data_IF_536585736357
#
_entry.id   IF_536585736357
#
_cell.length_a   1.000
_cell.length_b   1.000
_cell.length_c   1.000
_cell.angle_alpha   90.00
_cell.angle_beta   90.00
_cell.angle_gamma   90.00
#
_symmetry.space_group_name_H-M   'P 1'
#
loop_
_entity.id
_entity.type
_entity.pdbx_description
1 polymer ?
#
# COMPACT_ATOMS: atom_id res chain seq x y z
N UNK A 1 7.37 26.77 -10.42
CA UNK A 1 8.64 26.23 -10.70
C UNK A 1 8.00 24.79 -10.45
N UNK A 2 8.36 24.10 -11.86
CA UNK A 2 8.17 22.29 -11.69
C UNK A 2 9.26 22.11 -10.67
N UNK A 3 8.67 20.92 -9.83
CA UNK A 3 9.59 20.67 -8.63
C UNK A 3 10.76 19.67 -9.64
N UNK A 4 11.91 19.53 -8.85
CA UNK A 4 13.23 18.82 -9.14
C UNK A 4 12.36 17.29 -8.80
N UNK A 5 12.71 16.21 -10.21
CA UNK A 5 12.01 14.75 -10.18
C UNK A 5 13.13 14.23 -8.94
N UNK A 6 12.55 13.29 -8.37
CA UNK A 6 13.12 12.58 -6.87
C UNK A 6 12.65 11.43 -6.80
N UNK A 7 13.24 10.33 -7.18
CA UNK A 7 12.75 8.65 -6.54
C UNK A 7 12.87 8.53 -4.77
N UNK A 8 11.53 8.73 -4.94
CA UNK A 8 11.14 8.37 -2.98
C UNK A 8 11.05 7.37 -2.44
N UNK A 9 11.28 6.09 -1.54
CA UNK A 9 10.84 5.31 -1.15
C UNK A 9 10.09 5.42 -0.10
N UNK A 10 8.90 4.83 0.45
CA UNK A 10 7.70 5.17 1.53
C UNK A 10 7.80 3.53 1.57
N UNK A 11 8.21 3.18 2.96
CA UNK A 11 7.80 2.22 4.08
C UNK A 11 6.68 2.88 4.46
N UNK A 12 5.11 2.16 4.61
CA UNK A 12 4.39 2.70 5.58
C UNK A 12 3.32 1.03 5.53
N UNK A 13 2.98 1.37 6.83
CA UNK A 13 1.25 0.17 7.10
C UNK A 13 0.11 1.13 6.58
N UNK A 14 -0.12 2.35 6.24
CA UNK A 14 -0.82 3.25 6.20
C UNK A 14 -1.13 3.19 4.40
N UNK A 15 -2.24 2.29 4.16
CA UNK A 15 -2.73 1.91 2.65
C UNK A 15 -4.01 3.35 2.24
N UNK A 16 -4.37 3.99 3.31
CA UNK A 16 -4.74 5.12 2.35
C UNK A 16 -3.67 6.61 1.97
N UNK A 17 -2.53 6.69 2.11
CA UNK A 17 -1.21 7.13 1.55
C UNK A 17 -0.82 6.34 0.30
N UNK A 18 -1.14 4.69 0.18
CA UNK A 18 -0.83 4.00 -0.55
C UNK A 18 -1.99 4.15 -1.64
N UNK A 19 -2.86 4.48 -1.87
CA UNK A 19 -4.26 4.67 -2.41
C UNK A 19 -4.16 6.12 -3.06
N UNK A 20 -3.51 7.09 -2.03
CA UNK A 20 -3.41 8.68 -2.62
C UNK A 20 -1.89 8.80 -3.46
N UNK A 21 -0.95 8.23 -3.46
CA UNK A 21 0.09 7.99 -4.00
C UNK A 21 0.13 7.48 -5.56
N UNK A 22 -0.27 6.33 -5.44
CA UNK A 22 -0.64 4.95 -6.49
C UNK A 22 0.55 4.67 -6.71
N UNK A 23 2.16 4.38 -6.09
CA UNK A 23 3.52 4.13 -6.17
C UNK A 23 3.01 2.50 -6.66
N UNK A 24 4.34 2.37 -7.41
CA UNK A 24 4.90 1.32 -7.47
C UNK A 24 4.77 0.43 -5.22
N UNK A 25 4.54 -1.06 -5.40
CA UNK A 25 4.27 -1.37 -3.55
C UNK A 25 5.30 -2.72 -4.31
N UNK A 26 5.88 -2.85 -3.24
CA UNK A 26 6.69 -4.25 -2.64
C UNK A 26 6.03 -4.86 -1.77
N UNK A 27 6.03 -5.65 -1.62
CA UNK A 27 5.41 -6.47 -0.01
C UNK A 27 6.85 -7.64 0.14
N UNK A 28 7.30 -7.35 1.12
CA UNK A 28 8.02 -8.37 1.84
C UNK A 28 7.32 -9.17 3.02
N UNK A 29 7.55 -10.29 2.85
CA UNK A 29 6.77 -11.41 3.82
C UNK A 29 8.22 -12.32 3.61
N UNK A 30 8.78 -13.00 5.28
CA UNK A 30 9.70 -13.84 5.80
C UNK A 30 10.64 -13.31 5.44
N UNK A 31 10.98 -12.42 4.73
CA UNK A 31 12.31 -11.84 4.30
C UNK A 31 12.66 -11.99 2.69
N UNK A 32 11.75 -12.25 1.73
CA UNK A 32 11.19 -12.21 0.43
C UNK A 32 10.39 -11.51 0.29
N UNK A 33 10.47 -10.90 -1.55
CA UNK A 33 9.59 -10.34 -2.00
C UNK A 33 8.42 -11.21 -2.22
N UNK A 34 7.20 -10.67 -1.87
CA UNK A 34 5.99 -11.76 -1.90
C UNK A 34 5.10 -10.76 -2.86
N UNK A 35 5.49 -9.22 -3.53
CA UNK A 35 4.83 -8.69 -4.12
C UNK A 35 5.55 -8.14 -4.82
N UNK A 36 5.41 -7.46 -6.23
CA UNK A 36 5.81 -6.53 -6.92
C UNK A 36 4.86 -5.81 -8.10
N UNK A 37 4.39 -5.05 -7.79
CA UNK A 37 3.90 -4.43 -8.69
C UNK A 37 3.00 -3.41 -8.85
N UNK A 38 2.43 -2.60 -9.38
CA UNK A 38 1.43 -1.29 -9.41
C UNK A 38 0.44 -1.73 -8.42
N UNK A 39 -0.22 -0.54 -7.92
CA UNK A 39 -1.23 0.00 -6.96
C UNK A 39 -2.48 -0.83 -7.40
N UNK A 40 -2.82 -0.90 -8.27
CA UNK A 40 -3.95 -1.57 -8.99
C UNK A 40 -4.45 -2.75 -9.12
N UNK A 41 -2.89 -3.89 -9.53
CA UNK A 41 -2.37 -5.13 -9.37
C UNK A 41 -2.81 -5.72 -7.85
N UNK A 42 -2.06 -4.87 -6.89
CA UNK A 42 -2.04 -5.34 -5.69
C UNK A 42 -3.23 -5.44 -5.25
N UNK A 43 -3.89 -4.30 -5.16
CA UNK A 43 -5.66 -4.15 -4.94
C UNK A 43 -6.30 -5.78 -5.65
N UNK A 44 -5.74 -5.59 -6.75
CA UNK A 44 -6.49 -7.03 -7.19
C UNK A 44 -6.04 -8.63 -7.00
N UNK A 45 -4.77 -8.21 -6.76
CA UNK A 45 -3.88 -9.63 -5.61
C UNK A 45 -4.86 -10.32 -4.48
N UNK A 46 -4.60 -11.50 -4.87
CA UNK A 46 -5.66 -13.09 -4.00
C UNK A 46 -4.38 -13.15 -2.99
N UNK A 47 -3.03 -12.88 -2.86
CA UNK A 47 -2.28 -13.00 -2.08
C UNK A 47 -2.85 -12.96 -1.02
N UNK A 48 -2.91 -13.91 0.50
CA UNK A 48 -3.13 -14.29 1.63
C UNK A 48 -2.41 -13.41 2.77
N UNK A 49 -1.29 -12.44 2.25
CA UNK A 49 -0.42 -12.13 3.12
C UNK A 49 -0.91 -10.33 2.53
N UNK A 50 -1.45 -10.06 1.46
CA UNK A 50 -2.28 -9.04 1.01
C UNK A 50 -3.46 -8.94 1.29
N UNK A 51 -4.32 -9.94 2.25
CA UNK A 51 -5.37 -9.65 1.99
C UNK A 51 -5.62 -8.98 3.39
N UNK A 52 -5.05 -9.18 5.19
CA UNK A 52 -4.91 -8.52 5.74
C UNK A 52 -5.06 -6.56 5.96
N UNK A 53 -4.06 -6.55 4.71
CA UNK A 53 -3.53 -4.86 4.61
C UNK A 53 -4.69 -4.64 3.77
N UNK A 54 -5.60 -5.11 3.05
CA UNK A 54 -6.98 -4.99 2.00
C UNK A 54 -7.99 -5.11 3.20
N UNK A 55 -7.60 -5.61 4.18
CA UNK A 55 -9.14 -5.68 5.39
C UNK A 55 -8.38 -4.64 6.00
N UNK A 56 -7.59 -3.88 6.07
CA UNK A 56 -7.63 -2.48 6.98
C UNK A 56 -7.61 -1.59 6.61
N UNK A 57 -7.34 -1.29 5.05
CA UNK A 57 -8.19 0.01 4.38
C UNK A 57 -9.49 0.01 4.44
N UNK A 58 -10.11 -0.76 4.62
CA UNK A 58 -11.80 -0.67 4.80
C UNK A 58 -11.65 0.05 6.72
N UNK A 59 -10.97 -0.76 7.13
CA UNK A 59 -11.41 -0.44 8.85
C UNK A 59 -10.64 1.04 9.48
N UNK A 60 -9.81 1.41 8.69
CA UNK A 60 -9.48 2.99 9.11
C UNK A 60 -10.94 4.35 8.79
N UNK A 61 -12.01 3.99 7.96
CA UNK A 61 -12.94 4.68 7.90
C UNK A 61 -14.37 4.77 8.48
N UNK A 62 -13.79 4.09 10.44
CA UNK A 62 -14.54 4.80 11.76
C UNK A 62 -13.85 5.18 12.55
N UNK A 63 -14.08 6.82 12.54
CA UNK A 63 -13.54 7.55 13.36
C UNK A 63 -14.68 7.17 14.14
N UNK A 64 -13.98 5.91 14.52
CA UNK A 64 -14.87 5.81 16.75
C UNK A 64 -14.32 7.20 17.47
N UNK A 65 -15.36 7.95 17.34
CA UNK A 65 -15.09 9.87 18.53
C UNK A 65 -16.58 9.03 18.60
N UNK A 66 -16.67 8.64 19.96
CA UNK A 66 -17.27 8.22 21.00
C UNK A 66 -17.25 9.56 21.78
#
# INVERSE_FOLDING_TARGET
>A
RAGIKRTSIVVTHDTELLRRLRPRIVMLFGGKVSFDGTFDEFVASNDPHIRPYRAQMGLLHNGENK
#
